data_IF_860234039024
#
_entry.id   IF_860234039024
#
_cell.length_a   1.000
_cell.length_b   1.000
_cell.length_c   1.000
_cell.angle_alpha   90.00
_cell.angle_beta   90.00
_cell.angle_gamma   90.00
#
_symmetry.space_group_name_H-M   'P 1'
#
loop_
_entity.id
_entity.type
_entity.pdbx_description
1 polymer ?
#
# COMPACT_ATOMS: atom_id res chain seq x y z
N UNK A 1 -39.74 66.42 -40.01
CA UNK A 1 -38.55 65.79 -40.56
C UNK A 1 -38.00 64.39 -39.86
N UNK A 2 -37.11 64.83 -38.56
CA UNK A 2 -36.42 64.39 -38.05
C UNK A 2 -37.07 63.25 -36.99
N UNK A 3 -38.25 63.68 -36.60
CA UNK A 3 -38.95 62.42 -35.66
C UNK A 3 -38.64 61.09 -36.01
N UNK A 4 -39.44 61.04 -37.18
CA UNK A 4 -39.81 59.87 -38.00
C UNK A 4 -38.59 58.83 -38.40
N UNK A 5 -37.17 59.38 -38.39
CA UNK A 5 -36.21 58.89 -38.66
C UNK A 5 -35.80 58.26 -37.36
N UNK A 6 -35.77 58.86 -36.38
CA UNK A 6 -34.92 58.32 -35.24
C UNK A 6 -36.17 56.99 -34.64
N UNK A 7 -37.81 57.36 -34.70
CA UNK A 7 -38.21 55.99 -34.17
C UNK A 7 -38.42 55.16 -35.23
N UNK A 8 -37.52 55.07 -36.60
CA UNK A 8 -37.30 53.43 -37.45
C UNK A 8 -35.96 53.53 -36.84
N UNK A 9 -34.89 54.07 -36.98
CA UNK A 9 -33.62 53.46 -35.99
C UNK A 9 -33.55 53.09 -34.10
N UNK A 10 -34.83 53.67 -33.70
CA UNK A 10 -35.20 52.76 -32.63
C UNK A 10 -35.87 51.20 -32.52
N UNK A 11 -36.78 51.38 -33.61
CA UNK A 11 -37.33 50.29 -33.88
C UNK A 11 -36.45 48.81 -34.93
N UNK A 12 -35.42 49.42 -35.31
CA UNK A 12 -34.58 48.93 -36.05
C UNK A 12 -33.62 48.14 -35.02
N UNK A 13 -32.89 48.85 -33.82
CA UNK A 13 -32.04 48.44 -33.11
C UNK A 13 -32.76 47.26 -32.06
N UNK A 14 -34.32 47.33 -31.63
CA UNK A 14 -34.96 46.32 -30.59
C UNK A 14 -35.48 45.13 -31.22
N UNK A 15 -34.84 45.24 -32.69
CA UNK A 15 -35.28 43.91 -33.43
C UNK A 15 -34.04 43.34 -34.03
N UNK A 16 -33.25 44.20 -33.89
CA UNK A 16 -31.47 43.13 -33.42
C UNK A 16 -31.12 42.84 -32.31
N UNK A 17 -31.53 43.35 -31.19
CA UNK A 17 -31.81 42.74 -29.51
C UNK A 17 -32.01 41.51 -29.45
N UNK A 18 -33.57 41.58 -30.36
CA UNK A 18 -34.49 40.02 -29.85
C UNK A 18 -34.16 38.98 -30.46
N UNK A 19 -33.21 38.92 -31.90
CA UNK A 19 -32.70 37.79 -32.49
C UNK A 19 -31.28 37.17 -31.95
N UNK A 20 -30.50 38.02 -30.46
CA UNK A 20 -29.22 37.55 -30.39
C UNK A 20 -29.55 36.52 -29.26
N UNK A 21 -30.79 36.42 -28.83
CA UNK A 21 -31.22 36.17 -27.13
C UNK A 21 -32.17 34.62 -27.73
N UNK A 22 -32.02 34.09 -28.56
CA UNK A 22 -32.47 32.73 -29.10
C UNK A 22 -31.57 31.45 -29.47
N UNK A 23 -30.35 32.01 -29.75
CA UNK A 23 -29.45 30.75 -29.07
C UNK A 23 -28.92 30.46 -27.91
N UNK A 24 -29.24 30.26 -26.97
CA UNK A 24 -28.77 29.33 -25.35
C UNK A 24 -28.99 27.95 -26.22
N UNK A 25 -28.35 27.50 -26.88
CA UNK A 25 -27.78 26.31 -26.93
C UNK A 25 -27.92 25.54 -25.75
N UNK A 26 -28.58 24.64 -25.37
CA UNK A 26 -28.80 23.84 -23.93
C UNK A 26 -26.77 23.44 -23.47
N UNK A 27 -26.42 23.62 -22.98
CA UNK A 27 -25.34 23.76 -21.96
C UNK A 27 -26.04 22.41 -21.44
N UNK A 28 -26.21 21.00 -22.55
CA UNK A 28 -26.67 19.60 -22.23
C UNK A 28 -25.15 19.88 -20.48
N UNK A 29 -25.24 19.98 -18.97
CA UNK A 29 -24.46 19.95 -18.39
C UNK A 29 -24.19 18.21 -18.04
N UNK A 30 -23.56 17.69 -18.88
CA UNK A 30 -22.88 16.62 -18.68
C UNK A 30 -22.47 16.53 -17.35
N UNK A 31 -23.09 15.91 -16.17
CA UNK A 31 -22.93 15.39 -14.70
C UNK A 31 -20.90 15.19 -15.08
N UNK A 32 -20.20 15.65 -14.69
CA UNK A 32 -18.54 15.07 -15.12
C UNK A 32 -18.67 13.53 -14.64
N UNK A 33 -17.91 12.71 -15.02
CA UNK A 33 -17.67 11.17 -15.58
C UNK A 33 -17.14 11.26 -13.99
N UNK A 34 -17.74 10.07 -13.42
CA UNK A 34 -16.97 9.88 -12.20
C UNK A 34 -16.33 8.22 -11.99
N UNK A 35 -15.68 7.89 -11.14
CA UNK A 35 -14.77 6.72 -11.19
C UNK A 35 -15.20 6.20 -9.84
N UNK A 36 -15.20 5.33 -9.08
CA UNK A 36 -15.90 5.17 -7.83
C UNK A 36 -14.73 4.22 -7.29
N UNK A 37 -14.08 4.66 -6.16
CA UNK A 37 -13.14 3.95 -5.19
C UNK A 37 -13.46 3.81 -4.02
N UNK A 38 -13.51 2.30 -2.89
CA UNK A 38 -13.59 1.94 -1.74
C UNK A 38 -12.28 2.40 -0.97
N UNK A 39 -13.22 2.85 0.73
CA UNK A 39 -11.78 2.84 1.32
C UNK A 39 -12.37 1.83 2.06
N UNK A 40 -11.90 0.52 2.59
CA UNK A 40 -12.18 -0.15 3.49
C UNK A 40 -10.87 -0.29 4.78
N UNK A 41 -11.53 1.15 5.71
CA UNK A 41 -10.18 1.53 6.51
C UNK A 41 -10.50 0.22 7.80
N UNK A 42 -9.42 0.64 8.34
CA UNK A 42 -8.80 0.46 9.66
C UNK A 42 -8.43 1.16 10.49
N UNK A 43 -9.36 2.33 10.83
CA UNK A 43 -8.55 3.62 11.49
C UNK A 43 -8.99 3.45 12.96
N UNK A 44 -9.56 2.81 13.71
CA UNK A 44 -9.96 2.32 15.19
C UNK A 44 -9.47 0.88 15.44
N UNK A 45 -9.08 0.99 17.02
CA UNK A 45 -8.52 -0.33 17.29
C UNK A 45 -7.37 -0.40 17.50
N UNK A 46 -6.42 -1.40 17.83
CA UNK A 46 -5.06 -1.75 17.67
C UNK A 46 -4.32 -1.05 16.88
N UNK A 47 -4.92 -1.23 15.04
CA UNK A 47 -4.14 -1.18 14.11
C UNK A 47 -4.44 0.24 13.81
N UNK A 48 -5.10 1.35 14.49
CA UNK A 48 -5.34 2.63 14.10
C UNK A 48 -4.18 3.46 13.62
N UNK A 49 -3.16 3.41 14.45
CA UNK A 49 -2.18 4.72 13.49
C UNK A 49 -2.00 4.26 12.53
N UNK A 50 -1.93 2.73 12.23
CA UNK A 50 -1.16 2.48 11.02
C UNK A 50 -2.56 2.93 9.99
N UNK A 51 -3.68 2.42 10.15
CA UNK A 51 -5.09 2.85 9.62
C UNK A 51 -4.76 4.29 8.94
N UNK A 52 -4.90 5.14 10.26
CA UNK A 52 -5.28 6.45 10.12
C UNK A 52 -4.33 7.27 9.25
N UNK A 53 -3.13 6.42 9.30
CA UNK A 53 -1.69 7.23 8.29
C UNK A 53 -2.51 6.98 6.56
N UNK A 54 -2.33 5.61 6.69
CA UNK A 54 -2.29 5.04 4.97
C UNK A 54 -3.99 4.87 4.28
N UNK A 55 -5.23 5.21 5.13
CA UNK A 55 -6.52 5.25 4.34
C UNK A 55 -6.15 6.83 4.45
N UNK A 56 -5.64 7.81 4.81
CA UNK A 56 -5.77 9.33 5.19
C UNK A 56 -5.09 9.75 3.83
N UNK A 57 -3.82 8.89 3.64
CA UNK A 57 -3.45 9.31 2.39
C UNK A 57 -3.73 9.34 0.88
N UNK A 58 -4.79 8.08 1.16
CA UNK A 58 -5.69 7.67 -0.21
C UNK A 58 -6.59 9.12 -0.21
N UNK A 59 -7.19 9.34 0.89
CA UNK A 59 -8.52 10.15 0.62
C UNK A 59 -7.70 11.50 0.47
N UNK A 60 -6.91 11.81 0.72
CA UNK A 60 -5.47 12.48 0.53
C UNK A 60 -5.34 12.94 -1.13
N UNK A 61 -4.78 11.95 -1.30
CA UNK A 61 -4.64 12.16 -3.04
C UNK A 61 -5.62 12.08 -3.68
N UNK A 62 -6.92 11.38 -3.59
CA UNK A 62 -8.01 11.20 -4.43
C UNK A 62 -8.57 12.76 -4.70
N UNK A 63 -8.25 13.40 -2.87
CA UNK A 63 -9.09 15.08 -3.22
C UNK A 63 -7.79 15.97 -4.13
N UNK A 64 -6.72 15.41 -3.78
CA UNK A 64 -5.42 16.18 -5.21
C UNK A 64 -5.73 15.83 -6.27
N UNK A 65 -5.84 14.92 -6.39
CA UNK A 65 -6.53 14.72 -7.94
C UNK A 65 -7.71 15.65 -8.72
N UNK A 66 -8.98 15.37 -7.70
CA UNK A 66 -9.68 16.13 -8.23
C UNK A 66 -9.47 17.51 -7.83
N UNK A 67 -8.94 18.16 -7.11
CA UNK A 67 -8.80 19.20 -7.14
C UNK A 67 -8.04 19.93 -8.73
N UNK A 68 -6.99 18.85 -9.01
CA UNK A 68 -6.22 18.88 -10.34
C UNK A 68 -7.19 18.72 -11.86
N UNK A 69 -8.40 18.19 -11.39
CA UNK A 69 -9.30 18.47 -12.86
C UNK A 69 -9.71 16.61 -12.89
N UNK A 70 -9.49 15.99 -12.52
CA UNK A 70 -9.12 14.44 -12.14
C UNK A 70 -8.36 13.37 -12.58
N UNK A 71 -8.95 12.33 -13.19
CA UNK A 71 -8.00 11.05 -13.72
C UNK A 71 -8.23 11.84 -15.56
N UNK A 72 -8.01 12.62 -16.51
CA UNK A 72 -8.22 12.88 -17.45
C UNK A 72 -9.09 13.83 -17.42
N UNK A 73 -10.14 14.15 -17.01
CA UNK A 73 -11.14 14.64 -16.37
C UNK A 73 -12.40 13.87 -15.84
N UNK A 74 -12.53 12.53 -15.62
CA UNK A 74 -12.74 11.80 -14.66
C UNK A 74 -12.48 11.82 -13.07
N UNK A 75 -13.57 12.46 -12.37
CA UNK A 75 -13.35 12.83 -10.92
C UNK A 75 -13.00 11.43 -10.24
N UNK A 76 -12.98 11.59 -9.22
CA UNK A 76 -13.14 10.37 -8.45
C UNK A 76 -13.89 10.55 -6.95
N UNK A 77 -15.30 9.97 -6.74
CA UNK A 77 -15.60 9.19 -5.87
C UNK A 77 -15.44 8.04 -4.98
N UNK A 78 -16.09 8.28 -3.77
CA UNK A 78 -14.99 7.01 -2.54
C UNK A 78 -16.54 7.00 -1.61
N UNK A 79 -16.84 5.84 -1.12
CA UNK A 79 -17.46 5.64 0.68
C UNK A 79 -15.88 4.70 1.32
N UNK A 80 -16.03 5.13 2.40
CA UNK A 80 -15.34 4.60 3.45
C UNK A 80 -16.05 3.13 4.36
N UNK A 81 -15.72 2.43 4.62
CA UNK A 81 -15.97 1.11 5.69
C UNK A 81 -15.14 1.10 6.57
N UNK A 82 -15.56 1.13 7.93
CA UNK A 82 -14.47 0.84 9.12
C UNK A 82 -14.78 -0.99 8.82
N UNK A 83 -13.52 -1.35 9.30
CA UNK A 83 -13.10 -2.63 9.03
C UNK A 83 -12.93 -3.36 10.65
N UNK A 84 -11.86 -1.77 11.26
CA UNK A 84 -11.19 -2.22 12.45
C UNK A 84 -10.16 -3.91 12.63
N UNK A 85 -9.59 -3.87 11.03
CA UNK A 85 -9.05 -4.91 10.70
C UNK A 85 -8.75 -6.43 11.46
N UNK A 86 -10.27 -6.23 10.60
CA UNK A 86 -11.13 -7.83 11.23
C UNK A 86 -11.61 -8.19 10.02
N UNK A 87 -11.33 -9.65 9.76
CA UNK A 87 -11.96 -10.56 8.56
C UNK A 87 -13.39 -10.64 8.60
N UNK A 88 -13.90 -10.66 9.14
CA UNK A 88 -15.51 -10.37 8.92
C UNK A 88 -16.07 -9.14 8.67
N UNK A 89 -16.03 -8.18 9.12
CA UNK A 89 -16.18 -6.66 9.21
C UNK A 89 -15.18 -6.68 7.41
N UNK A 90 -14.26 -7.15 7.09
CA UNK A 90 -13.76 -6.82 6.20
C UNK A 90 -15.21 -7.74 4.91
N UNK A 91 -15.62 -8.14 4.93
CA UNK A 91 -16.64 -9.19 4.02
C UNK A 91 -17.48 -8.09 4.27
N UNK A 92 -17.94 -7.89 5.44
CA UNK A 92 -19.34 -6.90 5.30
C UNK A 92 -18.66 -5.58 4.63
N UNK A 93 -18.19 -5.16 4.73
CA UNK A 93 -17.61 -3.85 3.67
C UNK A 93 -17.40 -3.98 2.31
N UNK A 94 -16.89 -5.12 2.11
CA UNK A 94 -16.97 -5.39 0.75
C UNK A 94 -18.14 -5.44 0.26
N UNK A 95 -18.55 -5.92 0.91
CA UNK A 95 -20.25 -6.56 -0.12
C UNK A 95 -21.29 -4.73 0.37
N UNK A 96 -21.03 -4.19 1.28
CA UNK A 96 -21.48 -3.19 1.35
C UNK A 96 -20.73 -1.91 0.52
N UNK A 97 -19.44 -1.62 -0.12
CA UNK A 97 -18.87 -0.86 -1.05
C UNK A 97 -18.65 -1.18 -2.48
N UNK A 98 -19.48 -2.62 -2.34
CA UNK A 98 -19.66 -3.18 -3.92
C UNK A 98 -19.87 -2.36 -5.29
N UNK A 99 -21.08 -1.95 -4.83
CA UNK A 99 -21.52 -0.49 -5.75
C UNK A 99 -22.38 0.72 -5.16
N UNK A 100 -22.14 1.64 -5.78
CA UNK A 100 -22.62 3.08 -5.21
C UNK A 100 -23.00 3.49 -6.40
N UNK A 101 -24.32 4.32 -6.65
CA UNK A 101 -25.08 4.64 -7.47
C UNK A 101 -24.53 4.45 -8.88
N UNK A 102 -24.84 2.92 -9.11
CA UNK A 102 -24.11 1.93 -10.04
C UNK A 102 -23.58 2.05 -10.86
N UNK A 103 -22.37 2.49 -10.21
CA UNK A 103 -21.03 1.92 -10.04
C UNK A 103 -20.52 1.35 -9.49
N UNK A 104 -19.79 -0.10 -9.94
CA UNK A 104 -18.74 -0.94 -9.50
C UNK A 104 -17.37 -0.16 -9.23
N UNK A 105 -16.96 -1.15 -7.65
CA UNK A 105 -15.70 -0.97 -7.67
C UNK A 105 -14.98 -1.46 -8.73
N UNK A 106 -13.60 -1.19 -8.82
CA UNK A 106 -12.57 -2.03 -9.90
C UNK A 106 -11.45 -2.43 -8.75
N UNK A 107 -11.63 -2.18 -7.85
CA UNK A 107 -9.93 -2.42 -7.01
C UNK A 107 -10.68 -2.49 -5.54
N UNK A 108 -9.99 -3.58 -4.56
CA UNK A 108 -10.36 -3.06 -3.04
C UNK A 108 -9.22 -3.69 -2.45
N UNK A 109 -8.52 -2.58 -1.66
CA UNK A 109 -7.35 -2.82 -0.90
C UNK A 109 -7.91 -2.62 1.34
N UNK A 110 -7.24 -3.66 1.31
CA UNK A 110 -7.60 -3.73 2.83
C UNK A 110 -7.02 -3.68 3.93
N UNK A 111 -5.74 -3.75 3.66
CA UNK A 111 -4.19 -3.27 4.51
C UNK A 111 -4.31 -4.60 5.33
N UNK A 112 -5.18 -5.07 5.84
CA UNK A 112 -5.38 -6.51 6.53
C UNK A 112 -5.29 -7.64 5.79
N UNK A 113 -3.96 -8.51 5.93
CA UNK A 113 -3.66 -9.90 5.55
C UNK A 113 -5.06 -10.80 5.58
N UNK A 114 -5.63 -10.92 6.70
CA UNK A 114 -6.93 -11.72 7.66
C UNK A 114 -8.17 -11.25 6.40
N UNK A 115 -8.38 -9.97 6.20
CA UNK A 115 -9.48 -9.72 5.31
C UNK A 115 -9.22 -10.11 3.76
N UNK A 116 -7.88 -9.69 3.04
CA UNK A 116 -7.27 -10.38 2.33
C UNK A 116 -7.83 -11.28 1.68
N UNK A 117 -7.54 -12.59 2.41
CA UNK A 117 -7.74 -13.76 2.65
C UNK A 117 -9.03 -14.35 2.52
N UNK A 118 -9.65 -13.34 3.48
CA UNK A 118 -11.37 -13.61 3.30
C UNK A 118 -12.28 -13.25 1.86
N UNK A 119 -11.63 -12.29 1.45
CA UNK A 119 -11.91 -11.89 -0.12
C UNK A 119 -11.72 -12.47 -1.38
N UNK A 120 -10.20 -12.70 -1.12
CA UNK A 120 -9.19 -13.07 -2.63
C UNK A 120 -10.05 -14.02 -3.50
N UNK A 121 -11.49 -15.11 -3.16
CA UNK A 121 -11.65 -16.08 -4.15
C UNK A 121 -13.18 -15.04 -4.79
N UNK A 122 -13.13 -14.20 -4.50
CA UNK A 122 -14.55 -13.26 -4.87
C UNK A 122 -14.15 -12.30 -5.96
N UNK A 123 -12.89 -11.81 -6.47
CA UNK A 123 -12.20 -11.19 -7.03
C UNK A 123 -12.51 -11.17 -8.30
N UNK A 124 -11.87 -12.29 -8.99
CA UNK A 124 -12.27 -12.97 -10.32
C UNK A 124 -13.22 -12.92 -10.70
N UNK A 125 -14.47 -13.61 -9.53
CA UNK A 125 -16.17 -13.43 -10.34
C UNK A 125 -16.35 -12.17 -10.24
N UNK A 126 -16.02 -11.24 -9.42
CA UNK A 126 -16.42 -9.65 -9.09
C UNK A 126 -15.69 -9.32 -10.20
N UNK A 127 -14.70 -9.29 -10.91
CA UNK A 127 -14.18 -8.31 -11.74
C UNK A 127 -13.34 -7.20 -10.82
N UNK A 128 -13.33 -7.55 -9.80
CA UNK A 128 -12.73 -6.22 -8.88
C UNK A 128 -10.55 -7.31 -8.34
N UNK A 129 -10.11 -5.88 -8.77
CA UNK A 129 -8.27 -5.75 -8.42
C UNK A 129 -8.39 -5.41 -6.58
N UNK A 130 -7.54 -7.05 -6.52
CA UNK A 130 -7.48 -7.01 -4.84
C UNK A 130 -5.69 -6.42 -5.05
N UNK A 131 -5.87 -5.06 -4.79
CA UNK A 131 -4.45 -4.36 -4.83
C UNK A 131 -3.85 -4.53 -3.12
N UNK A 132 -2.68 -5.26 -2.90
CA UNK A 132 -1.89 -6.02 -1.45
C UNK A 132 -0.62 -5.10 -2.08
N UNK A 133 -0.27 -3.95 -1.71
CA UNK A 133 0.47 -2.90 -1.60
C UNK A 133 1.41 -3.07 -0.19
N UNK A 134 2.52 -4.67 -0.45
CA UNK A 134 3.55 -4.55 0.71
C UNK A 134 2.86 -5.55 1.30
N UNK A 135 1.48 -6.19 1.34
CA UNK A 135 1.04 -6.94 2.25
C UNK A 135 0.38 -7.97 1.39
N UNK A 136 -0.39 -9.01 2.76
CA UNK A 136 -1.43 -10.23 2.02
C UNK A 136 -1.25 -11.44 1.68
N UNK A 137 -1.69 -12.41 0.26
CA UNK A 137 -1.41 -13.65 0.50
C UNK A 137 0.09 -13.40 -0.57
N UNK A 138 1.03 -14.08 -0.34
CA UNK A 138 2.77 -13.42 -1.39
C UNK A 138 2.10 -14.32 -2.07
N UNK A 139 2.23 -15.61 -2.88
CA UNK A 139 1.73 -16.40 -3.86
C UNK A 139 1.48 -15.82 -4.94
N UNK A 140 -0.43 -14.76 -4.36
CA UNK A 140 -0.82 -14.00 -4.89
C UNK A 140 -0.16 -12.72 -6.48
N UNK A 141 1.46 -12.82 -6.02
CA UNK A 141 2.01 -12.64 -7.09
C UNK A 141 2.71 -13.32 -8.47
N UNK A 142 1.95 -14.23 -8.58
CA UNK A 142 1.75 -14.76 -9.54
C UNK A 142 0.50 -14.95 -10.51
N UNK A 143 0.64 -14.16 -11.33
CA UNK A 143 -0.69 -13.74 -11.81
C UNK A 143 -0.96 -14.72 -12.92
N UNK A 144 -0.63 -16.03 -12.88
CA UNK A 144 -0.53 -16.61 -14.18
C UNK A 144 -1.95 -17.43 -13.55
N UNK A 145 -1.74 -17.42 -12.23
CA UNK A 145 -2.95 -18.23 -11.00
C UNK A 145 -3.72 -17.64 -10.40
N UNK A 146 -3.59 -16.21 -9.81
CA UNK A 146 -3.90 -15.01 -9.40
C UNK A 146 -4.13 -13.66 -10.42
N UNK A 147 -4.77 -14.13 -11.20
CA UNK A 147 -4.95 -12.79 -11.95
C UNK A 147 -5.59 -11.50 -12.11
N UNK A 148 -5.73 -11.60 -10.45
CA UNK A 148 -6.76 -10.56 -9.46
C UNK A 148 -6.86 -10.22 -8.90
N UNK A 149 -5.22 -10.68 -8.81
CA UNK A 149 -4.60 -10.27 -6.58
C UNK A 149 -3.04 -9.88 -7.16
N UNK A 150 -3.00 -8.25 -6.62
CA UNK A 150 -1.58 -7.89 -7.28
C UNK A 150 -0.73 -7.57 -5.90
N UNK A 151 0.56 -8.07 -5.93
CA UNK A 151 1.63 -7.61 -4.67
C UNK A 151 2.07 -6.31 -5.29
N UNK A 152 1.97 -5.21 -5.64
CA UNK A 152 2.64 -4.27 -6.22
C UNK A 152 3.86 -3.74 -5.61
N UNK A 153 4.67 -3.98 -6.06
CA UNK A 153 6.02 -3.08 -6.12
C UNK A 153 6.57 -4.54 -4.44
N UNK A 154 5.93 -4.99 -3.80
CA UNK A 154 6.48 -6.00 -2.54
C UNK A 154 5.60 -6.94 -2.10
N UNK A 155 6.03 -7.96 -1.84
CA UNK A 155 5.52 -8.64 -0.49
C UNK A 155 5.97 -9.47 0.22
N UNK A 156 5.46 -10.07 1.21
CA UNK A 156 6.13 -10.40 2.52
C UNK A 156 7.42 -11.26 2.41
N UNK A 157 7.60 -12.17 1.25
CA UNK A 157 8.67 -13.21 1.37
C UNK A 157 10.05 -12.86 0.53
N UNK A 158 9.63 -11.32 -0.38
CA UNK A 158 10.78 -10.46 -0.10
C UNK A 158 11.21 -9.55 0.55
N UNK A 159 10.24 -9.46 1.70
CA UNK A 159 10.90 -8.23 2.78
C UNK A 159 11.40 -9.17 3.82
N UNK A 160 11.01 -10.12 3.94
CA UNK A 160 11.96 -10.96 4.79
C UNK A 160 13.29 -11.59 3.95
N UNK A 161 13.67 -11.87 3.30
CA UNK A 161 14.44 -11.97 2.18
C UNK A 161 15.87 -11.30 2.63
N UNK A 162 15.15 -9.75 2.22
CA UNK A 162 16.10 -8.91 2.63
C UNK A 162 16.11 -8.36 3.99
N UNK A 163 15.76 -8.47 4.69
CA UNK A 163 15.65 -8.96 6.11
C UNK A 163 16.76 -9.78 6.47
N UNK A 164 17.16 -11.03 6.31
CA UNK A 164 18.11 -12.04 6.15
C UNK A 164 19.23 -11.56 5.31
N UNK A 165 18.90 -10.99 4.27
CA UNK A 165 20.32 -10.88 3.41
C UNK A 165 21.14 -9.50 4.71
N UNK A 166 20.31 -8.77 4.88
CA UNK A 166 20.63 -7.27 5.71
C UNK A 166 21.52 -7.79 7.30
N UNK A 167 20.75 -8.65 7.69
CA UNK A 167 21.51 -9.18 8.98
C UNK A 167 22.63 -10.24 8.63
N UNK A 168 23.21 -10.84 7.90
CA UNK A 168 24.08 -11.23 6.91
C UNK A 168 25.05 -10.17 6.43
N UNK A 169 25.08 -9.10 6.25
CA UNK A 169 26.00 -8.40 5.69
C UNK A 169 26.47 -7.82 6.87
N UNK A 170 25.70 -7.61 7.89
CA UNK A 170 25.85 -7.16 9.56
C UNK A 170 27.22 -8.25 10.24
N UNK A 171 26.52 -9.51 9.78
CA UNK A 171 27.41 -10.90 10.22
C UNK A 171 28.51 -10.69 9.57
N UNK A 172 28.91 -10.17 8.73
CA UNK A 172 29.92 -10.28 7.37
C UNK A 172 30.07 -11.54 6.28
N UNK A 173 29.03 -11.43 5.97
CA UNK A 173 28.26 -12.59 5.00
C UNK A 173 27.32 -13.71 5.58
N UNK A 174 27.35 -14.36 4.48
CA UNK A 174 26.15 -15.70 4.48
C UNK A 174 26.16 -16.68 5.10
N UNK A 175 28.26 -16.92 4.88
CA UNK A 175 28.81 -18.42 5.32
C UNK A 175 29.33 -17.82 6.94
N UNK A 176 28.85 -16.19 7.63
CA UNK A 176 28.84 -16.33 8.87
C UNK A 176 27.33 -16.63 9.85
N UNK A 177 26.41 -16.69 8.87
CA UNK A 177 25.41 -17.42 9.03
C UNK A 177 25.07 -17.92 9.97
N UNK A 178 25.72 -19.30 9.61
CA UNK A 178 25.78 -20.89 9.87
C UNK A 178 25.85 -20.97 11.27
N UNK A 179 25.38 -21.69 12.15
CA UNK A 179 24.54 -21.26 13.13
C UNK A 179 24.28 -20.78 14.57
N UNK A 180 24.19 -19.50 13.69
CA UNK A 180 23.18 -18.24 14.23
C UNK A 180 21.90 -18.87 14.65
N UNK A 181 21.80 -18.09 15.56
CA UNK A 181 20.37 -17.77 16.14
C UNK A 181 19.50 -17.15 15.58
N UNK A 182 18.05 -17.16 14.66
CA UNK A 182 17.04 -16.08 15.02
C UNK A 182 15.93 -16.32 15.14
N UNK A 183 15.21 -15.31 16.12
CA UNK A 183 13.64 -15.43 16.83
C UNK A 183 12.79 -14.45 15.67
N UNK A 184 11.77 -15.43 15.04
CA UNK A 184 10.75 -14.93 14.28
C UNK A 184 9.68 -14.64 15.06
N UNK A 185 9.34 -13.37 16.25
CA UNK A 185 8.68 -13.34 16.79
C UNK A 185 7.28 -12.43 15.99
N UNK A 186 6.28 -13.21 16.46
CA UNK A 186 5.40 -12.46 15.18
C UNK A 186 3.81 -12.77 15.73
N UNK A 187 2.91 -11.87 15.36
CA UNK A 187 1.37 -11.87 15.79
C UNK A 187 0.75 -13.36 15.21
N UNK A 188 0.06 -13.85 16.17
CA UNK A 188 -0.62 -15.35 15.79
C UNK A 188 -1.40 -15.03 14.94
N UNK A 189 -1.41 -15.01 13.59
CA UNK A 189 -2.30 -14.83 12.62
C UNK A 189 -2.18 -14.81 10.63
N UNK A 190 -2.83 -15.06 10.13
CA UNK A 190 -2.32 -15.44 8.44
C UNK A 190 -1.30 -14.34 8.26
N UNK A 191 -0.71 -12.98 8.61
CA UNK A 191 -0.07 -12.00 8.93
C UNK A 191 1.37 -12.43 9.46
N UNK A 192 1.35 -13.00 10.44
CA UNK A 192 2.36 -13.25 11.25
C UNK A 192 3.29 -14.48 10.70
N UNK A 193 2.26 -15.12 10.45
CA UNK A 193 2.71 -16.63 9.34
C UNK A 193 2.84 -16.39 7.89
N UNK A 194 2.81 -15.51 7.35
CA UNK A 194 2.79 -15.70 6.04
C UNK A 194 4.37 -15.16 5.47
N UNK A 195 5.34 -15.22 5.95
CA UNK A 195 6.81 -14.82 5.81
C UNK A 195 7.73 -16.44 6.34
N UNK A 196 7.23 -17.23 7.20
CA UNK A 196 7.72 -18.30 7.22
C UNK A 196 7.68 -19.42 6.75
N UNK A 197 7.49 -19.44 4.97
CA UNK A 197 7.62 -20.04 3.89
C UNK A 197 9.18 -20.10 3.34
N UNK A 198 9.11 -18.60 3.20
CA UNK A 198 10.70 -18.45 2.44
C UNK A 198 11.91 -18.50 3.99
N UNK A 199 11.16 -17.90 4.94
CA UNK A 199 12.15 -18.07 6.32
C UNK A 199 12.85 -18.73 6.51
N UNK A 200 12.07 -20.22 6.58
CA UNK A 200 12.20 -21.71 6.96
C UNK A 200 13.13 -22.13 5.94
N UNK A 201 13.15 -22.21 4.19
CA UNK A 201 13.11 -22.15 3.41
C UNK A 201 15.28 -21.72 3.55
N UNK A 202 15.31 -20.25 3.67
CA UNK A 202 16.68 -19.41 3.41
C UNK A 202 17.47 -19.61 4.68
N UNK A 203 16.93 -19.82 6.52
CA UNK A 203 17.45 -20.54 7.10
C UNK A 203 17.92 -21.44 6.98
N UNK A 204 17.07 -22.64 6.63
CA UNK A 204 17.76 -24.27 6.59
C UNK A 204 18.81 -24.24 5.37
N UNK A 205 18.96 -23.34 4.41
CA UNK A 205 20.20 -23.30 3.39
C UNK A 205 21.17 -22.76 3.67
N UNK A 206 21.25 -21.81 4.65
CA UNK A 206 22.41 -20.98 5.92
C UNK A 206 22.89 -21.77 7.01
N UNK A 207 22.08 -22.80 7.27
CA UNK A 207 22.18 -23.27 8.83
C UNK A 207 21.94 -22.75 9.89
N UNK A 208 21.09 -21.76 9.96
CA UNK A 208 20.58 -20.96 10.86
C UNK A 208 19.57 -21.69 11.23
N UNK A 209 19.65 -21.33 13.04
CA UNK A 209 18.83 -22.11 13.75
C UNK A 209 17.54 -20.79 14.03
N UNK A 210 16.61 -21.10 13.03
CA UNK A 210 15.36 -20.56 13.46
C UNK A 210 14.38 -20.84 15.04
N UNK A 211 14.21 -19.40 14.94
CA UNK A 211 13.29 -20.05 16.51
C UNK A 211 11.80 -19.43 16.55
N UNK A 212 10.48 -20.11 15.90
CA UNK A 212 9.53 -19.62 16.28
C UNK A 212 8.95 -18.94 17.32
N UNK A 213 8.45 -18.10 17.67
CA UNK A 213 7.37 -17.32 18.79
C UNK A 213 6.38 -16.73 18.24
N UNK A 214 4.98 -17.64 18.66
CA UNK A 214 3.92 -16.29 18.10
C UNK A 214 3.43 -15.49 19.49
N UNK A 215 3.13 -15.00 19.43
CA UNK A 215 1.88 -13.77 20.11
C UNK A 215 0.22 -13.83 19.77
N UNK A 216 -0.38 -14.14 21.01
CA UNK A 216 -2.00 -14.37 21.10
C UNK A 216 -2.20 -12.67 20.64
N UNK A 217 -3.33 -12.47 19.29
CA UNK A 217 -4.15 -11.30 19.20
C UNK A 217 -4.53 -10.83 20.66
N UNK A 218 -4.59 -9.02 20.99
CA UNK A 218 -3.69 -8.52 20.16
C UNK A 218 -2.78 -8.20 20.03
N UNK A 219 -1.71 -9.18 20.53
CA UNK A 219 -0.43 -8.79 20.26
C UNK A 219 0.10 -7.37 21.44
N UNK A 220 -0.68 -7.27 23.02
CA UNK A 220 0.33 -6.07 23.51
C UNK A 220 0.31 -6.48 24.76
N UNK A 221 0.00 -7.98 25.28
CA UNK A 221 0.98 -8.85 26.03
C UNK A 221 2.15 -10.05 25.37
N UNK A 222 3.42 -9.28 25.83
CA UNK A 222 4.67 -10.28 25.60
C UNK A 222 5.57 -10.43 26.23
N UNK A 223 5.23 -10.58 27.33
CA UNK A 223 6.50 -11.13 28.73
C UNK A 223 6.93 -12.39 28.27
N UNK A 224 5.91 -13.54 28.50
CA UNK A 224 6.42 -14.82 28.42
C UNK A 224 7.20 -15.40 26.74
N UNK A 225 7.07 -14.36 25.92
CA UNK A 225 7.70 -14.07 24.82
C UNK A 225 9.30 -13.82 25.00
N UNK A 226 9.04 -12.98 25.49
CA UNK A 226 10.85 -11.99 25.66
C UNK A 226 11.25 -12.46 26.86
N UNK A 227 10.95 -13.18 27.70
CA UNK A 227 11.87 -14.09 28.36
C UNK A 227 11.85 -15.57 28.03
N UNK A 228 11.15 -15.87 26.89
CA UNK A 228 11.76 -17.22 26.26
C UNK A 228 12.68 -16.72 25.50
N UNK A 229 12.65 -15.66 24.74
CA UNK A 229 13.94 -14.83 23.61
C UNK A 229 15.24 -15.03 25.15
N UNK A 230 14.97 -14.04 25.94
CA UNK A 230 16.23 -14.17 27.23
C UNK A 230 16.77 -15.60 26.81
N UNK A 231 15.73 -16.62 26.75
CA UNK A 231 16.55 -18.13 27.49
C UNK A 231 17.46 -18.44 26.39
N UNK A 232 16.56 -17.99 24.77
CA UNK A 232 17.13 -18.73 23.78
C UNK A 232 18.55 -18.07 23.27
N UNK A 233 18.98 -16.78 23.80
CA UNK A 233 19.80 -16.24 23.70
C UNK A 233 20.11 -16.08 22.17
N UNK A 234 19.19 -15.56 21.32
CA UNK A 234 19.33 -15.46 19.71
C UNK A 234 20.58 -14.22 19.75
N UNK A 235 20.98 -14.34 18.10
CA UNK A 235 21.92 -13.27 17.66
C UNK A 235 20.98 -12.34 16.92
N UNK A 236 19.93 -12.73 16.77
CA UNK A 236 19.01 -11.51 16.38
C UNK A 236 17.20 -11.85 16.18
N UNK A 237 16.48 -10.88 16.23
CA UNK A 237 15.36 -10.75 16.88
C UNK A 237 14.49 -10.06 15.48
N UNK A 238 13.86 -11.08 14.44
CA UNK A 238 13.02 -10.38 13.55
C UNK A 238 11.04 -10.34 13.84
N UNK A 239 11.00 -9.38 14.57
CA UNK A 239 9.68 -8.43 14.46
C UNK A 239 8.70 -8.58 13.55
N UNK A 240 7.49 -9.49 13.94
CA UNK A 240 6.18 -9.40 12.48
C UNK A 240 4.92 -9.32 13.09
N UNK A 241 4.85 -7.38 13.98
CA UNK A 241 3.86 -7.05 14.20
C UNK A 241 3.20 -6.25 13.37
N UNK A 242 1.78 -6.16 13.97
CA UNK A 242 1.25 -5.04 13.41
C UNK A 242 0.06 -3.71 14.34
N UNK A 243 0.83 -2.54 14.28
CA UNK A 243 0.14 -1.69 14.90
C UNK A 243 1.18 -0.92 16.24
N UNK A 244 1.22 -0.15 16.50
CA UNK A 244 2.02 1.21 17.65
C UNK A 244 1.96 0.56 18.49
N UNK A 245 0.93 -0.28 19.24
CA UNK A 245 0.96 -0.62 20.49
C UNK A 245 1.49 -2.25 20.62
N UNK A 246 1.66 -2.72 19.57
CA UNK A 246 2.51 -4.24 19.78
C UNK A 246 3.57 -3.82 19.34
N UNK A 247 4.05 -2.96 18.58
CA UNK A 247 5.36 -3.09 17.88
C UNK A 247 6.48 -1.77 19.46
N UNK A 248 5.38 -1.25 19.76
CA UNK A 248 5.87 -0.21 21.11
C UNK A 248 6.38 -1.43 22.57
N UNK A 249 5.56 -1.86 22.21
CA UNK A 249 5.31 -2.97 23.60
C UNK A 249 6.54 -3.89 23.48
N UNK A 250 6.78 -4.57 22.24
CA UNK A 250 7.97 -5.15 21.46
C UNK A 250 9.54 -4.35 22.01
N UNK A 251 9.60 -3.40 21.50
CA UNK A 251 10.61 -3.03 21.62
C UNK A 251 11.11 -2.67 23.67
N UNK A 252 9.99 -2.20 23.95
CA UNK A 252 9.97 -2.34 25.36
C UNK A 252 10.47 -3.08 26.45
N UNK A 253 9.43 -4.37 25.97
CA UNK A 253 10.19 -5.65 26.38
C UNK A 253 11.65 -6.26 26.11
N UNK A 254 12.03 -5.91 24.81
CA UNK A 254 13.32 -5.90 24.56
C UNK A 254 14.69 -5.46 25.35
N UNK A 255 13.87 -3.47 25.65
CA UNK A 255 14.72 -3.30 26.59
C UNK A 255 15.07 -3.31 28.00
N UNK A 256 13.63 -4.37 28.67
CA UNK A 256 13.56 -4.28 29.93
C UNK A 256 14.30 -5.89 29.93
N UNK A 257 14.77 -6.66 29.05
CA UNK A 257 16.01 -7.70 28.70
C UNK A 257 16.96 -7.50 28.18
N UNK A 258 17.56 -6.26 28.39
CA UNK A 258 18.57 -5.85 27.63
C UNK A 258 19.06 -6.53 26.59
N UNK A 259 18.03 -6.99 25.31
CA UNK A 259 18.08 -7.44 24.00
C UNK A 259 18.59 -6.34 23.19
N UNK A 260 19.94 -6.52 22.48
CA UNK A 260 20.62 -5.55 21.73
C UNK A 260 19.27 -5.11 20.79
N UNK A 261 19.43 -3.79 20.71
CA UNK A 261 18.01 -2.59 19.36
C UNK A 261 18.67 -3.17 17.83
N UNK A 262 20.05 -2.74 18.69
CA UNK A 262 20.74 -3.46 16.83
C UNK A 262 20.86 -4.28 16.10
N UNK A 263 20.01 -5.34 17.14
CA UNK A 263 19.78 -6.89 16.92
C UNK A 263 18.35 -7.02 16.37
N UNK A 264 17.47 -6.00 16.40
CA UNK A 264 16.27 -6.21 16.09
C UNK A 264 15.83 -5.69 14.80
N UNK A 265 15.00 -6.11 13.78
CA UNK A 265 14.72 -5.72 12.78
C UNK A 265 13.12 -6.04 12.63
N UNK A 266 12.52 -5.03 12.13
CA UNK A 266 11.07 -4.99 11.97
C UNK A 266 10.19 -5.10 10.37
N UNK A 267 9.56 -5.10 10.24
CA UNK A 267 8.63 -5.34 8.81
C UNK A 267 8.30 -3.47 8.46
N UNK A 268 7.68 -3.84 7.20
CA UNK A 268 7.41 -2.16 6.70
C UNK A 268 5.82 -1.80 8.11
N UNK A 269 5.56 -2.83 8.27
CA UNK A 269 3.93 -2.19 9.39
C UNK A 269 4.73 -2.42 10.91
N UNK A 270 5.68 -2.00 11.33
CA UNK A 270 6.39 -1.79 12.49
C UNK A 270 7.52 -1.05 12.15
N UNK A 271 7.29 -0.59 11.57
CA UNK A 271 8.75 0.47 11.36
C UNK A 271 8.13 2.47 10.72
N UNK A 272 7.12 2.95 11.72
CA UNK A 272 6.74 3.55 11.15
C UNK A 272 7.07 4.74 12.62
N UNK A 273 7.25 6.28 12.18
CA UNK A 273 7.22 7.49 13.71
C UNK A 273 5.99 6.84 14.84
N UNK A 274 4.76 6.51 14.44
CA UNK A 274 4.46 6.14 15.33
C UNK A 274 4.13 4.38 16.38
N UNK A 275 5.01 4.32 15.51
CA UNK A 275 5.77 3.22 16.66
C UNK A 275 6.79 3.15 17.21
N UNK A 276 7.20 4.12 16.73
CA UNK A 276 8.64 4.22 17.68
C UNK A 276 8.36 5.49 18.88
N UNK A 277 7.65 6.43 18.68
CA UNK A 277 7.15 7.47 19.60
C UNK A 277 6.88 6.85 21.16
N UNK A 278 6.05 6.17 21.24
CA UNK A 278 5.41 5.61 22.36
C UNK A 278 6.45 4.42 22.79
N UNK A 279 7.68 4.06 22.38
CA UNK A 279 8.62 3.06 22.71
C UNK A 279 9.82 3.89 23.45
N UNK A 280 9.55 6.00 22.66
CA UNK A 280 11.07 6.05 23.32
C UNK A 280 12.11 5.30 22.89
N UNK A 281 13.11 5.83 23.94
CA UNK A 281 14.79 5.55 23.71
C UNK A 281 14.56 3.81 23.68
N UNK A 282 13.52 2.97 23.72
CA UNK A 282 13.78 1.82 23.80
C UNK A 282 13.59 1.29 22.38
N UNK A 283 13.01 2.25 21.44
CA UNK A 283 13.07 1.76 20.42
C UNK A 283 14.38 2.67 19.23
N UNK A 284 15.52 3.52 19.78
CA UNK A 284 16.73 3.93 19.44
C UNK A 284 17.55 2.80 19.31
N UNK A 285 17.88 2.59 18.00
CA UNK A 285 18.82 1.55 16.87
C UNK A 285 18.40 0.56 16.24
N UNK A 286 17.07 -0.09 16.59
CA UNK A 286 15.76 -0.57 15.70
C UNK A 286 16.44 -0.67 14.15
N UNK A 287 16.16 -1.89 13.80
CA UNK A 287 16.36 -1.69 12.30
C UNK A 287 14.81 -2.22 11.44
N UNK A 288 14.25 -1.38 10.43
CA UNK A 288 13.21 -1.78 9.93
C UNK A 288 13.54 -1.81 8.28
N UNK A 289 12.48 -2.33 7.61
CA UNK A 289 12.63 -2.45 6.16
C UNK A 289 11.41 -2.06 5.70
N UNK A 290 11.63 -0.93 4.45
CA UNK A 290 10.92 -0.07 4.24
C UNK A 290 10.46 -0.80 2.56
N UNK A 291 9.20 -0.33 2.26
CA UNK A 291 8.47 -0.20 0.82
C UNK A 291 8.63 1.16 0.21
N UNK A 292 7.96 2.06 0.92
CA UNK A 292 7.83 3.59 1.42
C UNK A 292 8.69 4.31 2.31
N UNK A 293 9.50 5.08 1.77
CA UNK A 293 10.27 6.12 3.29
C UNK A 293 9.78 7.39 3.88
N UNK A 294 9.72 7.30 4.60
CA UNK A 294 9.28 8.85 5.59
C UNK A 294 10.37 9.76 4.44
N UNK A 295 9.50 10.87 4.87
CA UNK A 295 9.54 12.64 4.56
C UNK A 295 8.40 13.32 3.63
N UNK A 296 8.26 14.00 4.28
CA UNK A 296 7.60 15.02 3.89
C UNK A 296 7.72 16.45 2.65
N UNK A 297 9.28 16.45 2.20
CA UNK A 297 10.07 16.75 1.48
C UNK A 297 9.59 16.45 -0.33
N UNK A 298 8.90 15.16 -0.14
CA UNK A 298 8.76 14.65 -1.85
C UNK A 298 8.13 16.01 -2.67
N UNK A 299 8.16 16.63 -3.53
CA UNK A 299 7.07 17.08 -4.86
C UNK A 299 5.79 16.78 -4.36
N UNK A 300 5.18 15.94 -4.56
CA UNK A 300 3.80 15.86 -4.47
C UNK A 300 2.90 16.01 -3.31
N UNK A 301 3.87 15.05 -2.01
CA UNK A 301 3.70 15.69 -0.57
C UNK A 301 3.28 16.81 -0.33
N UNK A 302 4.28 18.43 -0.69
CA UNK A 302 4.25 19.10 -0.64
C UNK A 302 3.17 19.89 -1.47
N UNK A 303 2.51 19.61 -2.47
CA UNK A 303 1.89 19.98 -3.16
C UNK A 303 0.61 19.66 -2.69
N UNK A 304 0.21 18.22 -1.73
CA UNK A 304 -0.88 17.75 -1.33
C UNK A 304 -1.07 18.62 0.35
N UNK A 305 -0.19 18.67 0.51
CA UNK A 305 0.21 19.98 1.93
C UNK A 305 -0.51 21.28 1.32
N UNK A 306 0.38 21.73 0.49
CA UNK A 306 -0.36 23.08 -0.06
C UNK A 306 -1.86 23.06 -0.30
N UNK A 307 -2.12 22.18 -1.25
CA UNK A 307 -3.53 21.93 -1.93
C UNK A 307 -5.30 21.49 -1.00
N UNK A 308 -4.34 20.67 -0.69
CA UNK A 308 -5.30 19.71 -0.19
C UNK A 308 -5.17 20.47 1.23
N UNK A 309 -4.55 19.92 2.46
CA UNK A 309 -4.79 21.19 3.62
C UNK A 309 -4.81 21.94 3.82
N UNK A 310 -4.33 22.91 2.57
CA UNK A 310 -4.07 24.64 2.63
C UNK A 310 -6.19 24.67 2.15
N UNK A 311 -6.65 23.88 1.50
CA UNK A 311 -7.77 24.39 1.29
C UNK A 311 -9.05 23.80 2.72
N UNK A 312 -8.41 23.28 3.40
CA UNK A 312 -9.30 22.48 4.59
C UNK A 312 -9.87 20.96 4.40
N UNK A 313 -9.02 20.34 3.32
CA UNK A 313 -9.31 18.69 2.97
C UNK A 313 -8.91 17.90 2.95
N UNK A 314 -7.70 17.71 4.75
CA UNK A 314 -7.17 17.27 4.54
C UNK A 314 -7.49 16.15 5.33
N UNK A 315 -7.13 14.71 5.53
CA UNK A 315 -7.81 13.60 6.15
C UNK A 315 -6.84 12.86 7.47
N UNK A 316 -5.98 13.80 7.74
CA UNK A 316 -5.09 13.00 9.07
C UNK A 316 -5.73 14.59 9.90
N UNK A 317 -6.32 13.71 11.11
CA UNK A 317 -6.45 14.47 12.02
C UNK A 317 -4.91 15.49 13.16
N UNK A 318 -3.98 14.97 12.55
CA UNK A 318 -2.46 15.56 13.03
C UNK A 318 -1.83 15.63 11.99
N UNK A 319 -1.77 17.11 10.62
CA UNK A 319 -1.49 17.34 10.07
C UNK A 319 0.19 17.20 10.00
N UNK A 320 1.01 17.21 11.32
CA UNK A 320 2.26 16.43 11.18
C UNK A 320 2.74 15.11 11.45
N UNK A 321 1.79 14.16 11.08
CA UNK A 321 2.21 12.93 10.62
C UNK A 321 1.79 12.83 8.81
N UNK A 322 1.69 14.37 7.85
CA UNK A 322 2.36 14.17 7.03
C UNK A 322 3.28 13.81 6.47
N UNK A 323 3.69 13.14 5.50
CA UNK A 323 4.99 12.40 5.62
C UNK A 323 5.58 11.30 6.15
N UNK A 324 4.82 11.11 7.24
CA UNK A 324 5.10 9.21 7.87
C UNK A 324 5.01 8.27 7.10
N UNK A 325 5.89 7.30 7.23
CA UNK A 325 6.07 6.10 6.51
C UNK A 325 4.81 5.41 6.31
N UNK A 326 3.77 5.40 7.27
CA UNK A 326 2.53 5.15 7.18
C UNK A 326 1.18 5.89 6.06
N UNK A 327 1.65 7.38 6.45
CA UNK A 327 1.09 8.11 5.30
C UNK A 327 1.42 7.95 3.77
N UNK A 328 3.01 7.73 3.74
CA UNK A 328 3.54 7.67 2.15
C UNK A 328 3.22 6.56 1.83
N UNK A 329 3.16 5.30 2.28
CA UNK A 329 2.56 4.07 2.12
C UNK A 329 1.17 3.82 1.53
N UNK A 330 0.31 4.62 1.95
CA UNK A 330 -0.93 4.85 1.32
C UNK A 330 -1.16 5.77 0.07
N UNK A 331 -0.04 6.77 0.52
CA UNK A 331 -0.27 7.63 -0.82
C UNK A 331 0.46 6.57 -2.10
N UNK A 332 1.23 6.02 -2.13
CA UNK A 332 2.04 5.12 -2.75
C UNK A 332 0.78 4.05 -3.35
N UNK A 333 0.19 3.27 -2.11
CA UNK A 333 -0.87 2.81 -3.10
C UNK A 333 -2.08 3.45 -3.55
N UNK A 334 -2.61 4.42 -3.49
CA UNK A 334 -3.47 5.35 -3.95
C UNK A 334 -2.49 6.14 -5.36
N UNK A 335 -1.55 6.31 -5.23
CA UNK A 335 -0.83 6.56 -6.82
C UNK A 335 -0.55 5.37 -8.11
N UNK A 336 -0.71 4.30 -7.41
CA UNK A 336 -0.19 2.98 -8.10
C UNK A 336 -2.02 3.08 -8.61
N UNK A 337 -3.01 3.00 -8.31
CA UNK A 337 -4.47 2.67 -9.00
C UNK A 337 -4.72 3.96 -9.81
N UNK A 338 -4.17 4.90 -9.24
CA UNK A 338 -4.64 6.53 -10.27
C UNK A 338 -4.07 6.01 -11.60
N UNK A 339 -2.29 5.41 -11.47
CA UNK A 339 -1.86 5.02 -12.65
C UNK A 339 -2.44 3.68 -13.53
N UNK A 340 -2.94 2.81 -12.62
CA UNK A 340 -4.03 1.81 -13.17
C UNK A 340 -5.12 2.44 -14.39
N UNK A 341 -5.84 3.32 -13.76
CA UNK A 341 -6.41 3.69 -14.22
C UNK A 341 -6.00 4.74 -15.41
N UNK A 342 -4.99 5.19 -15.68
CA UNK A 342 -4.65 6.02 -16.58
C UNK A 342 -4.51 5.17 -17.78
N UNK A 343 -3.08 3.99 -17.19
CA UNK A 343 -3.30 3.09 -18.27
C UNK A 343 -4.31 2.18 -18.75
N UNK A 344 -5.16 2.06 -18.31
CA UNK A 344 -6.68 1.42 -18.53
C UNK A 344 -7.22 2.45 -19.42
N UNK A 345 -7.84 3.56 -19.46
CA UNK A 345 -8.45 4.62 -20.48
C UNK A 345 -7.34 4.85 -21.61
N UNK A 346 -6.28 4.59 -21.42
CA UNK A 346 -5.21 4.72 -22.88
C UNK A 346 -5.32 3.20 -23.29
N UNK A 347 -5.10 2.22 -22.88
CA UNK A 347 -5.21 0.74 -22.93
C UNK A 347 -6.69 0.82 -24.20
N UNK A 348 -7.76 0.63 -23.29
CA UNK A 348 -9.23 0.51 -23.63
C UNK A 348 -9.86 2.04 -25.08
N UNK A 349 -8.80 3.22 -25.39
CA UNK A 349 -9.47 4.14 -25.73
C UNK A 349 -10.74 4.87 -24.97
N UNK A 350 -10.66 4.96 -23.88
CA UNK A 350 -11.15 5.25 -22.62
C UNK A 350 -10.91 7.10 -22.01
N UNK A 351 -10.19 7.40 -22.75
CA UNK A 351 -9.40 8.73 -22.40
C UNK A 351 -10.69 9.76 -21.84
N UNK A 352 -10.66 10.28 -20.51
CA UNK A 352 -12.04 11.01 -20.08
C UNK A 352 -13.17 10.14 -19.47
N UNK A 353 -13.22 8.81 -19.50
CA UNK A 353 -14.60 7.76 -19.47
C UNK A 353 -13.63 7.23 -18.25
N UNK A 354 -14.91 6.75 -17.24
CA UNK A 354 -14.91 5.08 -16.00
C UNK A 354 -14.30 4.46 -17.25
N UNK A 355 -13.74 3.32 -16.10
CA UNK A 355 -13.02 2.29 -16.32
C UNK A 355 -13.64 1.08 -15.74
N UNK A 356 -13.83 -0.10 -16.22
CA UNK A 356 -14.70 -1.50 -15.64
C UNK A 356 -13.62 -2.14 -15.00
N UNK A 357 -13.87 -3.02 -14.14
CA UNK A 357 -12.66 -3.60 -12.96
C UNK A 357 -11.82 -4.39 -14.41
N UNK A 358 -12.23 -4.72 -15.24
CA UNK A 358 -11.56 -5.98 -16.35
C UNK A 358 -10.43 -4.81 -16.77
N UNK A 359 -10.80 -3.51 -17.78
CA UNK A 359 -10.09 -2.73 -17.61
C UNK A 359 -9.24 -2.15 -16.75
N UNK A 360 -10.01 -1.83 -15.60
CA UNK A 360 -9.25 -1.76 -15.17
C UNK A 360 -7.34 -2.35 -14.17
N UNK A 361 -7.89 -3.94 -14.27
CA UNK A 361 -6.70 -5.11 -14.54
C UNK A 361 -5.69 -4.76 -15.28
N UNK A 362 -6.31 -4.56 -16.32
CA UNK A 362 -4.92 -4.49 -17.46
C UNK A 362 -4.78 -3.27 -17.83
N UNK A 363 -4.74 -2.62 -16.95
CA UNK A 363 -4.38 -1.01 -16.55
C UNK A 363 -3.14 -1.34 -15.38
N UNK A 364 -3.94 -1.98 -14.59
CA UNK A 364 -3.09 -2.18 -12.98
C UNK A 364 -1.71 -3.01 -13.56
N UNK A 365 -1.77 -4.42 -14.36
CA UNK A 365 -1.33 -5.03 -14.86
C UNK A 365 0.05 -4.84 -15.91
N UNK A 366 -0.06 -3.15 -16.40
CA UNK A 366 0.51 -2.44 -17.04
C UNK A 366 1.24 -1.72 -16.53
N UNK A 367 1.18 -1.64 -14.95
CA UNK A 367 2.10 -0.57 -14.31
C UNK A 367 3.56 -0.63 -14.44
N UNK A 368 4.36 0.42 -14.68
CA UNK A 368 5.61 0.49 -15.21
C UNK A 368 5.86 2.01 -14.37
N UNK A 369 6.41 1.57 -13.61
CA UNK A 369 6.64 2.64 -12.44
C UNK A 369 8.37 3.16 -12.35
N UNK A 370 8.80 3.66 -14.08
CA UNK A 370 9.95 4.39 -13.67
C UNK A 370 10.54 4.88 -13.11
N UNK A 371 12.09 5.86 -12.81
CA UNK A 371 12.49 6.69 -11.72
C UNK A 371 12.28 8.01 -12.67
N UNK A 372 11.87 8.01 -13.64
CA UNK A 372 11.33 9.34 -14.74
C UNK A 372 9.83 9.21 -14.53
N UNK A 373 9.38 8.19 -14.12
CA UNK A 373 8.11 8.15 -13.91
C UNK A 373 7.51 9.02 -12.30
N UNK A 374 7.76 8.14 -11.53
CA UNK A 374 7.97 8.67 -10.72
C UNK A 374 8.36 9.74 -10.16
N UNK A 375 9.59 10.70 -11.20
CA UNK A 375 10.01 11.79 -10.78
C UNK A 375 8.92 12.80 -11.22
N UNK A 376 8.03 12.78 -12.77
CA UNK A 376 6.85 12.69 -13.17
C UNK A 376 5.60 12.63 -11.83
N UNK A 377 5.54 11.95 -11.29
CA UNK A 377 4.47 12.44 -10.53
C UNK A 377 4.55 12.68 -9.31
N UNK A 378 6.26 13.10 -8.73
CA UNK A 378 6.64 13.51 -8.06
C UNK A 378 6.59 13.21 -6.46
N UNK A 379 6.96 11.67 -6.63
CA UNK A 379 7.29 10.63 -5.19
C UNK A 379 8.79 10.01 -5.91
N UNK A 380 9.71 10.22 -6.53
CA UNK A 380 11.03 9.70 -6.89
C UNK A 380 11.78 9.71 -5.75
N UNK A 381 12.25 8.60 -5.25
CA UNK A 381 12.88 8.02 -3.92
C UNK A 381 12.24 7.45 -3.14
N UNK A 382 10.90 7.89 -3.27
CA UNK A 382 10.01 7.15 -1.92
C UNK A 382 9.42 5.76 -1.70
N UNK A 383 9.37 5.78 -3.41
CA UNK A 383 9.35 3.86 -3.80
C UNK A 383 10.36 4.10 -4.33
N UNK A 384 10.76 2.37 -4.55
CA UNK A 384 11.66 1.98 -5.67
C UNK A 384 11.09 1.78 -6.72
N UNK A 385 11.81 1.83 -8.01
CA UNK A 385 10.76 1.57 -9.53
C UNK A 385 10.68 0.49 -9.61
N UNK A 386 9.56 -0.01 -10.04
CA UNK A 386 9.22 -1.50 -10.69
C UNK A 386 8.17 -1.57 -12.21
N UNK A 387 7.95 -2.49 -12.57
CA UNK A 387 7.16 -2.52 -13.72
C UNK A 387 6.31 -4.14 -13.30
N UNK A 388 4.90 -4.45 -13.45
CA UNK A 388 4.33 -5.50 -13.50
C UNK A 388 4.01 -6.00 -15.01
N UNK A 389 3.86 -7.38 -14.49
CA UNK A 389 3.75 -8.18 -15.54
C UNK A 389 2.67 -9.04 -15.64
N UNK A 390 1.92 -9.89 -16.67
CA UNK A 390 1.05 -10.78 -16.57
C UNK A 390 1.84 -11.97 -15.20
N UNK A 391 2.91 -12.52 -15.79
CA UNK A 391 3.48 -13.46 -14.64
C UNK A 391 4.00 -12.95 -13.39
N UNK A 392 4.57 -12.04 -13.21
CA UNK A 392 4.95 -11.24 -11.96
C UNK A 392 3.96 -10.14 -11.82
N UNK A 393 3.36 -9.97 -10.18
CA UNK A 393 2.52 -9.04 -9.88
C UNK A 393 3.10 -8.00 -8.82
N UNK A 394 4.25 -8.64 -7.87
CA UNK A 394 4.69 -8.12 -7.41
C UNK A 394 6.02 -6.91 -8.17
N UNK A 395 6.60 -7.12 -8.99
CA UNK A 395 7.75 -6.38 -9.83
C UNK A 395 9.17 -6.61 -9.02
N UNK A 396 9.50 -5.35 -8.48
CA UNK A 396 10.63 -5.01 -7.77
C UNK A 396 11.31 -5.94 -6.72
N UNK A 397 10.75 -5.86 -5.69
CA UNK A 397 10.79 -6.45 -4.44
C UNK A 397 11.73 -6.25 -3.73
N UNK A 398 11.59 -4.69 -4.22
CA UNK A 398 12.81 -3.52 -3.47
C UNK A 398 12.34 -3.71 -2.03
N UNK A 399 13.62 -3.18 -1.26
CA UNK A 399 13.30 -2.62 0.26
C UNK A 399 14.57 -1.73 0.38
N UNK A 400 14.36 -0.53 1.66
CA UNK A 400 15.29 0.59 2.17
C UNK A 400 15.31 -0.20 3.68
N UNK A 401 16.33 -0.72 4.10
CA UNK A 401 16.93 -0.56 5.40
C UNK A 401 16.73 0.42 5.81
N UNK A 402 16.27 0.97 7.35
CA UNK A 402 15.98 2.14 7.90
C UNK A 402 16.54 1.89 9.23
N UNK A 403 17.20 2.65 10.05
CA UNK A 403 17.26 2.36 11.64
C UNK A 403 16.80 3.76 12.02
N UNK A 404 16.33 3.45 13.32
CA UNK A 404 15.90 4.74 14.45
C UNK A 404 16.67 5.32 15.23
N UNK A 405 16.97 6.64 15.05
CA UNK A 405 17.91 7.47 15.56
C UNK A 405 17.52 8.10 17.01
N UNK A 406 15.93 7.77 17.45
CA UNK A 406 15.19 8.74 17.90
C UNK A 406 14.66 10.14 17.73
N UNK A 407 14.81 10.65 16.44
CA UNK A 407 14.13 11.37 16.15
C UNK A 407 13.17 11.20 14.71
N UNK A 408 14.19 10.59 13.90
CA UNK A 408 13.66 9.97 12.38
C UNK A 408 14.60 8.96 12.58
N UNK A 409 14.29 8.22 10.94
CA UNK A 409 14.61 7.03 10.34
C UNK A 409 15.69 7.52 9.42
N UNK A 410 17.03 7.13 9.74
CA UNK A 410 18.19 7.39 8.71
C UNK A 410 18.07 6.04 8.13
N UNK A 411 18.00 6.30 6.42
CA UNK A 411 18.68 5.46 5.33
C UNK A 411 19.80 4.63 5.38
N UNK A 412 19.55 3.58 5.77
CA UNK A 412 21.01 3.06 6.00
C UNK A 412 21.52 2.28 4.89
N UNK A 413 20.08 1.57 3.80
CA UNK A 413 20.71 1.09 2.23
C UNK A 413 19.82 1.71 1.66
N UNK A 414 20.36 1.77 0.08
CA UNK A 414 19.61 2.20 -0.81
C UNK A 414 18.66 0.86 -1.08
N UNK A 415 17.79 0.75 -2.30
CA UNK A 415 16.85 0.70 -2.22
C UNK A 415 17.53 -1.05 -2.91
N UNK A 416 17.35 -2.17 -2.22
CA UNK A 416 17.81 -3.84 -1.86
C UNK A 416 16.59 -4.65 -2.70
N UNK A 417 17.09 -5.63 -3.42
CA UNK A 417 16.72 -7.07 -3.50
C UNK A 417 16.79 -8.43 -2.65
N UNK A 418 16.04 -8.94 -2.88
CA UNK A 418 16.26 -10.35 -2.32
C UNK A 418 17.87 -10.73 -2.61
N UNK A 419 18.89 -11.60 -1.89
CA UNK A 419 20.02 -11.89 -2.39
C UNK A 419 19.93 -12.59 -3.38
N UNK A 420 18.60 -13.61 -3.40
CA UNK A 420 18.53 -14.37 -4.36
C UNK A 420 16.95 -14.25 -5.18
N UNK A 421 16.74 -13.18 -5.66
CA UNK A 421 15.34 -12.76 -6.18
C UNK A 421 14.94 -14.12 -7.56
N UNK A 422 15.40 -14.68 -8.14
CA UNK A 422 14.96 -15.97 -8.84
C UNK A 422 14.57 -16.94 -7.77
N UNK A 423 15.16 -17.15 -6.86
CA UNK A 423 15.02 -18.65 -5.44
C UNK A 423 13.69 -17.89 -4.63
N UNK A 424 13.50 -16.47 -4.50
CA UNK A 424 11.73 -16.19 -3.96
C UNK A 424 11.15 -16.07 -4.97
N UNK A 425 11.21 -15.71 -6.42
CA UNK A 425 10.48 -15.94 -7.82
C UNK A 425 10.00 -17.49 -7.57
N UNK A 426 10.70 -18.25 -7.46
CA UNK A 426 10.39 -19.72 -7.63
C UNK A 426 9.67 -20.71 -6.42
N UNK A 427 9.87 -19.35 -5.38
CA UNK A 427 8.96 -20.26 -4.51
C UNK A 427 7.42 -19.76 -4.84
N UNK A 428 7.06 -18.23 -4.66
CA UNK A 428 5.82 -18.21 -5.59
C UNK A 428 5.78 -19.05 -6.36
N UNK A 429 6.05 -18.80 -7.28
CA UNK A 429 5.49 -19.92 -8.45
C UNK A 429 5.05 -21.37 -8.31
N UNK A 430 6.19 -21.93 -7.23
CA UNK A 430 5.75 -22.97 -6.47
C UNK A 430 4.54 -23.04 -5.62
N UNK A 431 3.97 -21.89 -4.66
CA UNK A 431 3.18 -22.26 -3.77
C UNK A 431 2.05 -21.84 -4.63
N UNK A 432 1.96 -21.01 -5.67
CA UNK A 432 0.85 -20.85 -6.83
C UNK A 432 0.77 -22.16 -7.74
N UNK A 433 1.72 -22.35 -8.05
CA UNK A 433 1.19 -23.50 -8.79
C UNK A 433 0.19 -25.14 -7.75
N UNK A 434 0.85 -25.18 -6.52
CA UNK A 434 0.52 -26.45 -5.78
C UNK A 434 -1.02 -25.41 -5.58
N UNK A 435 -1.09 -24.23 -5.41
CA UNK A 435 -2.65 -24.05 -4.88
C UNK A 435 -4.17 -24.36 -6.46
N UNK A 436 -2.76 -24.13 -7.30
CA UNK A 436 -3.72 -24.58 -9.11
C UNK A 436 -4.08 -25.77 -8.77
N UNK A 437 -3.40 -26.90 -8.35
CA UNK A 437 -3.46 -28.03 -8.16
C UNK A 437 -4.37 -28.50 -7.44
N UNK A 438 -4.60 -27.92 -6.07
CA UNK A 438 -5.34 -28.38 -5.39
C UNK A 438 -6.63 -27.76 -5.25
N UNK A 439 -6.49 -26.56 -6.39
CA UNK A 439 -8.53 -26.22 -6.65
C UNK A 439 -8.40 -26.13 -7.74
N UNK A 440 -7.82 -27.23 -8.69
CA UNK A 440 -7.93 -27.30 -10.18
C UNK A 440 -8.51 -26.11 -11.16
N UNK A 441 -7.60 -25.79 -10.91
CA UNK A 441 -7.13 -24.20 -11.43
C UNK A 441 -6.24 -24.12 -12.70
N UNK A 442 -6.40 -23.45 -13.46
CA UNK A 442 -5.71 -23.70 -15.44
C UNK A 442 -4.92 -22.28 -15.58
N UNK A 443 -3.67 -22.23 -14.85
CA UNK A 443 -3.01 -21.32 -15.15
C UNK A 443 -3.10 -20.58 -16.22
N UNK A 444 -2.87 -18.83 -16.46
CA UNK A 444 -3.39 -18.34 -17.65
C UNK A 444 -1.73 -18.15 -17.87
N UNK A 445 -1.69 -18.28 -19.30
CA UNK A 445 -0.67 -18.48 -20.51
C UNK A 445 -0.50 -16.87 -20.53
N UNK A 446 1.10 -16.06 -20.32
CA UNK A 446 1.47 -14.79 -20.47
C UNK A 446 2.17 -14.78 -21.39
#
# INVERSE_FOLDING_TARGET
>A
MINKIVKKLLSALTMMVAILSTFAIPQTVFGAETQYFPVASSRVGPSSAMGTGYYGAQIDYMNYVNMNGGVNGVMLTWQECETEYNAVKTVECYQRLFEKDGQRIVVFDTLATPGAYAVINRMAKDNVVLAQYGYGRTDGADGRVWPWVFNAASHYWSQIAVKLKFMAQIEGGVDKMKGKKIVHLHIDSAYGREPLPAMRKICSDWGVKLIEISIPPPGLEQQSQWLQIRREKPDWVTFWGAGSGMNSTAMTNAARINFPRDRMMYVTFGAAEEDMYPAGNAAIGTYAVANALPGADFPLVKKIKEQVYGAGKGNLADPKRLGSVYWNRGLGAAVMWIEGMRNAQKMHNKVGKAVTGAEFRDGYEALNMTEARLGEIGIKGMVAPFSISCANHEGAGKFAVMQWNGESFDQITGWEAPGDPAFIRGLVESSAAKFAKENNITPKKC
#
